data_IF_919872714481
#
_entry.id   IF_919872714481
#
_cell.length_a   1.000
_cell.length_b   1.000
_cell.length_c   1.000
_cell.angle_alpha   90.00
_cell.angle_beta   90.00
_cell.angle_gamma   90.00
#
_symmetry.space_group_name_H-M   'P 1'
#
loop_
_entity.id
_entity.type
_entity.pdbx_description
1 polymer ?
#
# COMPACT_ATOMS: atom_id res chain seq x y z
N UNK A 1 42.64 10.59 63.23
CA UNK A 1 41.72 10.01 62.39
C UNK A 1 41.46 8.81 62.20
N UNK A 2 40.93 7.78 62.50
CA UNK A 2 41.40 6.37 62.17
C UNK A 2 40.37 6.07 61.24
N UNK A 3 41.80 5.36 59.90
CA UNK A 3 41.08 5.08 58.57
C UNK A 3 39.64 4.07 58.47
N UNK A 4 39.42 3.52 59.37
CA UNK A 4 38.45 2.49 59.55
C UNK A 4 37.06 3.54 59.49
N UNK A 5 37.35 4.79 60.57
CA UNK A 5 36.09 5.57 60.75
C UNK A 5 35.54 5.87 59.48
N UNK A 6 36.86 6.32 58.62
CA UNK A 6 36.53 7.30 57.40
C UNK A 6 36.09 6.01 56.26
N UNK A 7 36.26 5.06 56.44
CA UNK A 7 36.44 3.63 55.65
C UNK A 7 34.47 3.71 55.88
N UNK A 8 33.71 3.61 57.10
CA UNK A 8 32.45 3.44 57.49
C UNK A 8 32.04 4.43 56.66
N UNK A 9 31.95 5.58 57.20
CA UNK A 9 31.53 7.12 56.68
C UNK A 9 31.02 7.19 55.33
N UNK A 10 31.79 6.61 54.87
CA UNK A 10 31.95 6.52 53.02
C UNK A 10 30.47 5.55 52.64
N UNK A 11 31.39 4.61 53.42
CA UNK A 11 30.11 3.05 52.97
C UNK A 11 28.55 3.85 53.21
N UNK A 12 28.21 4.60 54.61
CA UNK A 12 27.50 4.81 54.44
C UNK A 12 26.75 5.95 53.85
N UNK A 13 27.43 6.73 53.70
CA UNK A 13 27.27 8.06 52.84
C UNK A 13 26.49 7.54 51.03
N UNK A 14 27.27 6.44 50.57
CA UNK A 14 27.07 5.62 49.31
C UNK A 14 25.87 5.04 49.23
N UNK A 15 25.21 4.18 50.49
CA UNK A 15 23.92 3.99 50.56
C UNK A 15 23.14 4.54 51.42
N UNK A 16 23.34 5.83 51.63
CA UNK A 16 21.93 6.47 51.52
C UNK A 16 21.96 7.33 50.43
N UNK A 17 22.40 7.38 49.42
CA UNK A 17 21.98 8.33 48.48
C UNK A 17 21.64 7.00 47.48
N UNK A 18 21.37 5.96 47.37
CA UNK A 18 20.36 5.02 46.23
C UNK A 18 18.62 5.79 47.01
N UNK A 19 18.89 5.93 48.51
CA UNK A 19 17.45 6.09 48.80
C UNK A 19 16.53 7.60 48.37
N UNK A 20 17.63 8.12 48.25
CA UNK A 20 16.92 9.90 47.84
C UNK A 20 16.13 9.77 46.49
N UNK A 21 16.67 8.65 45.64
CA UNK A 21 15.62 8.65 44.36
C UNK A 21 13.93 8.38 44.48
N UNK A 22 13.25 7.81 45.65
CA UNK A 22 12.07 7.32 45.30
C UNK A 22 11.13 8.46 46.09
N UNK A 23 11.51 9.51 46.59
CA UNK A 23 10.59 10.21 47.60
C UNK A 23 10.85 11.46 46.95
N UNK A 24 9.90 11.87 45.65
CA UNK A 24 8.69 12.84 44.89
C UNK A 24 8.21 12.87 45.80
N UNK A 25 7.89 13.88 46.76
CA UNK A 25 6.70 14.53 47.17
C UNK A 25 5.53 14.64 46.15
N UNK A 26 4.14 13.39 47.00
CA UNK A 26 3.19 13.51 46.37
C UNK A 26 2.17 14.49 46.96
N UNK A 27 2.56 15.59 46.14
CA UNK A 27 1.55 16.91 46.45
C UNK A 27 0.69 16.70 45.09
N UNK A 28 -0.54 16.02 45.74
CA UNK A 28 -1.65 15.92 45.06
C UNK A 28 -2.18 17.82 45.19
N UNK A 29 -1.58 18.26 43.90
CA UNK A 29 -2.17 18.84 42.84
C UNK A 29 -2.82 18.67 41.92
N UNK A 30 -4.70 18.02 42.14
CA UNK A 30 -5.39 17.52 40.92
C UNK A 30 -5.06 18.43 39.54
N UNK A 31 -3.99 18.02 39.12
CA UNK A 31 -3.74 17.96 37.10
C UNK A 31 -3.87 16.84 36.80
N UNK A 32 -5.09 16.53 36.55
CA UNK A 32 -5.31 15.49 35.36
C UNK A 32 -4.23 15.19 34.50
N UNK A 33 -3.52 13.86 35.21
CA UNK A 33 -2.51 13.14 34.08
C UNK A 33 -3.39 12.43 32.94
N UNK A 34 -3.96 13.22 31.96
CA UNK A 34 -4.63 12.83 30.57
C UNK A 34 -3.38 13.46 30.11
N UNK A 35 -2.55 12.47 29.49
CA UNK A 35 -1.69 12.46 28.43
C UNK A 35 -0.26 11.09 28.62
N UNK A 36 -0.31 10.45 28.32
CA UNK A 36 0.83 9.47 28.43
C UNK A 36 0.28 8.84 26.66
N UNK A 37 -0.36 9.19 25.95
CA UNK A 37 -0.73 8.56 24.28
C UNK A 37 -1.26 9.34 23.73
N UNK A 38 -0.35 10.40 23.45
CA UNK A 38 -0.68 11.68 22.38
C UNK A 38 -0.32 11.07 21.49
N UNK A 39 -1.20 10.27 20.41
CA UNK A 39 -0.64 9.64 18.89
C UNK A 39 0.12 11.06 18.49
N UNK A 40 1.37 10.78 18.44
CA UNK A 40 2.08 12.19 17.03
C UNK A 40 1.72 11.48 16.23
N UNK A 41 1.23 12.77 15.36
CA UNK A 41 0.29 12.80 14.19
C UNK A 41 1.18 13.72 13.04
N UNK A 42 2.03 13.39 12.52
CA UNK A 42 3.06 13.98 12.02
C UNK A 42 2.14 14.91 10.80
N UNK A 43 0.83 14.46 10.45
CA UNK A 43 0.22 15.05 9.12
C UNK A 43 -0.43 13.53 7.84
N UNK A 44 -1.12 13.82 7.30
CA UNK A 44 -1.49 12.65 6.34
C UNK A 44 -0.86 12.72 5.22
N UNK A 45 -0.46 11.52 5.23
CA UNK A 45 0.24 10.88 3.73
C UNK A 45 -0.47 10.04 2.73
N UNK A 46 -0.82 10.97 1.61
CA UNK A 46 -1.29 10.35 0.74
C UNK A 46 -0.66 9.22 -0.04
N UNK A 47 -1.19 7.92 -0.36
CA UNK A 47 -0.32 7.16 -1.34
C UNK A 47 -1.77 6.40 -2.38
N UNK A 48 -1.19 6.43 -3.79
CA UNK A 48 -1.77 5.66 -4.62
C UNK A 48 -2.50 4.31 -4.90
N UNK A 49 -1.49 3.13 -3.87
CA UNK A 49 -1.89 1.84 -3.96
C UNK A 49 -1.89 1.25 -2.65
N UNK A 50 -1.95 0.11 -2.27
CA UNK A 50 -2.03 -0.66 -0.77
C UNK A 50 -0.24 -0.92 -0.55
N UNK A 51 0.06 -0.99 -1.65
CA UNK A 51 1.72 -1.46 -1.47
C UNK A 51 2.31 -0.16 -0.75
N UNK A 52 2.44 1.03 -1.33
CA UNK A 52 2.75 2.39 -1.12
C UNK A 52 2.34 2.44 0.62
N UNK A 53 1.36 2.64 0.80
CA UNK A 53 0.81 2.44 1.81
C UNK A 53 1.58 1.41 3.34
N UNK A 54 1.99 0.31 3.07
CA UNK A 54 2.01 -0.65 3.76
C UNK A 54 3.71 -0.36 3.84
N UNK A 55 4.66 0.39 2.52
CA UNK A 55 5.76 1.06 3.13
C UNK A 55 5.86 2.03 4.17
N UNK A 56 4.80 2.68 3.57
CA UNK A 56 4.62 4.04 4.41
C UNK A 56 4.47 3.57 5.96
N UNK A 57 3.89 2.96 6.15
CA UNK A 57 3.09 2.01 7.57
C UNK A 57 4.49 1.82 8.23
N UNK A 58 5.46 0.57 7.11
CA UNK A 58 6.97 0.12 8.08
C UNK A 58 7.43 1.60 8.47
N UNK A 59 7.62 2.83 7.70
CA UNK A 59 8.22 3.48 8.07
C UNK A 59 8.11 4.44 9.40
N UNK A 60 6.94 4.67 9.17
CA UNK A 60 6.01 6.02 9.76
C UNK A 60 4.87 5.61 11.33
N UNK A 61 5.26 4.47 11.16
CA UNK A 61 3.85 3.50 12.24
C UNK A 61 2.79 4.38 12.07
N UNK A 62 2.12 4.67 13.14
CA UNK A 62 1.28 5.23 13.51
C UNK A 62 1.29 6.76 13.84
N UNK A 63 2.95 7.23 13.25
CA UNK A 63 2.72 8.90 13.38
C UNK A 63 2.42 9.73 12.42
N UNK A 64 1.38 9.16 11.19
CA UNK A 64 1.09 9.39 10.03
C UNK A 64 -0.10 8.98 9.75
N UNK A 65 -1.22 9.80 9.47
CA UNK A 65 -2.29 9.07 8.86
C UNK A 65 -2.32 8.81 7.41
N UNK A 66 -2.93 7.67 7.42
CA UNK A 66 -2.65 7.23 5.27
C UNK A 66 -3.45 7.31 4.85
N UNK A 67 -3.70 7.72 3.65
CA UNK A 67 -5.20 7.82 3.02
C UNK A 67 -4.89 7.20 1.42
N UNK A 68 -5.33 6.76 1.13
CA UNK A 68 -5.60 6.19 -0.39
C UNK A 68 -6.18 7.19 -1.21
N UNK A 69 -5.96 7.05 -2.21
CA UNK A 69 -6.78 7.71 -3.60
C UNK A 69 -7.67 7.03 -3.84
N UNK A 70 -7.53 5.64 -4.36
CA UNK A 70 -8.46 4.69 -4.63
C UNK A 70 -9.08 4.62 -3.11
N UNK A 71 -10.81 4.75 -2.94
CA UNK A 71 -11.35 3.90 -1.78
C UNK A 71 -11.98 3.10 -2.38
N UNK A 72 -12.17 2.51 -3.54
CA UNK A 72 -12.63 1.26 -3.79
C UNK A 72 -11.54 0.34 -4.38
N UNK A 73 -12.28 -1.53 -4.50
CA UNK A 73 -11.34 -2.04 -5.25
C UNK A 73 -10.92 -2.10 -6.82
N UNK A 74 -10.22 -1.31 -7.39
CA UNK A 74 -10.25 -0.38 -8.56
C UNK A 74 -8.99 -1.03 -8.75
N UNK A 75 -8.55 -1.95 -9.72
CA UNK A 75 -7.08 -1.72 -10.18
C UNK A 75 -6.68 -0.53 -10.65
N UNK A 76 -5.60 -0.45 -10.28
CA UNK A 76 -4.53 0.73 -10.18
C UNK A 76 -5.01 1.24 -11.60
N UNK A 77 -4.55 0.74 -12.86
CA UNK A 77 -4.22 0.94 -14.13
C UNK A 77 -5.50 1.65 -14.68
N UNK A 78 -6.73 1.14 -14.21
CA UNK A 78 -8.29 2.01 -14.44
C UNK A 78 -8.49 2.29 -13.59
N UNK A 79 -8.46 2.52 -12.48
CA UNK A 79 -8.41 4.06 -11.92
C UNK A 79 -8.20 5.72 -12.29
N UNK A 80 -9.32 5.88 -12.33
CA UNK A 80 -9.49 7.38 -12.63
C UNK A 80 -10.14 8.54 -11.34
N UNK A 81 -8.91 9.32 -10.98
CA UNK A 81 -9.42 10.34 -9.95
C UNK A 81 -10.53 10.97 -10.08
N UNK A 82 -11.54 10.55 -9.36
CA UNK A 82 -12.88 12.03 -9.26
C UNK A 82 -12.37 13.59 -8.27
N UNK A 83 -13.63 14.39 -8.66
CA UNK A 83 -13.39 15.69 -8.17
C UNK A 83 -13.39 15.29 -6.43
N UNK A 84 -13.53 14.67 -5.81
CA UNK A 84 -13.30 14.25 -4.11
C UNK A 84 -11.89 13.81 -3.91
N UNK A 85 -11.37 12.54 -4.72
CA UNK A 85 -10.30 12.13 -4.69
C UNK A 85 -9.32 13.73 -4.76
N UNK A 86 -9.28 14.37 -5.60
CA UNK A 86 -8.56 15.78 -5.81
C UNK A 86 -8.53 16.62 -5.04
N UNK A 87 -9.85 17.09 -4.21
CA UNK A 87 -9.80 17.65 -2.86
C UNK A 87 -8.84 16.98 -1.95
N UNK A 88 -9.16 15.51 -1.18
CA UNK A 88 -8.40 14.83 -0.67
C UNK A 88 -6.85 15.28 -0.61
N UNK A 89 -6.24 15.30 -2.10
CA UNK A 89 -4.91 15.22 -2.27
C UNK A 89 -4.80 16.53 -2.09
N UNK A 90 -5.11 17.58 -2.57
CA UNK A 90 -4.90 19.11 -1.96
C UNK A 90 -4.69 19.04 -0.97
N UNK A 91 -5.33 18.40 0.42
CA UNK A 91 -5.55 18.50 1.81
C UNK A 91 -4.02 17.76 1.88
N UNK A 92 -3.45 17.01 1.88
CA UNK A 92 -2.21 16.05 2.11
C UNK A 92 -1.26 16.65 2.35
N UNK A 93 -0.55 16.33 3.03
CA UNK A 93 1.02 16.77 3.45
C UNK A 93 1.69 16.55 2.18
N UNK A 94 1.89 15.24 2.19
CA UNK A 94 2.94 14.47 1.09
C UNK A 94 2.07 13.41 0.22
N UNK A 95 2.09 13.20 -1.02
CA UNK A 95 1.84 12.41 -2.11
C UNK A 95 2.82 10.95 -2.47
N UNK A 96 2.40 9.99 -2.35
CA UNK A 96 3.80 8.70 -2.68
C UNK A 96 2.98 7.92 -3.41
N UNK A 97 3.28 7.71 -4.37
CA UNK A 97 2.94 6.35 -5.49
C UNK A 97 4.07 5.32 -5.76
N UNK A 98 3.34 5.17 -7.04
CA UNK A 98 4.46 3.94 -7.35
C UNK A 98 5.86 3.85 -8.45
N UNK A 99 5.35 4.88 -9.18
CA UNK A 99 5.81 5.87 -10.18
C UNK A 99 6.55 4.56 -11.49
N UNK A 100 7.17 4.66 -12.64
CA UNK A 100 6.95 3.69 -13.60
C UNK A 100 5.95 3.57 -14.35
N UNK A 101 5.36 4.37 -14.24
CA UNK A 101 4.08 4.23 -15.19
C UNK A 101 2.86 3.16 -14.64
N UNK A 102 3.21 3.03 -13.59
CA UNK A 102 2.23 2.06 -13.12
C UNK A 102 0.96 3.19 -12.74
N UNK A 103 0.96 4.07 -12.20
CA UNK A 103 -0.34 5.17 -12.53
C UNK A 103 -0.75 5.93 -13.07
N UNK A 104 -0.84 5.95 -14.32
CA UNK A 104 -1.09 6.58 -15.92
C UNK A 104 -2.02 8.12 -15.27
N UNK A 105 -2.85 7.88 -14.99
CA UNK A 105 -3.37 9.23 -14.05
C UNK A 105 -2.85 9.90 -13.50
N UNK A 106 -1.74 9.58 -12.91
CA UNK A 106 -0.80 11.12 -11.61
C UNK A 106 -0.32 11.88 -12.40
N UNK A 107 0.03 11.90 -13.22
CA UNK A 107 0.81 13.14 -14.30
C UNK A 107 0.01 14.52 -14.52
N UNK A 108 -1.05 13.57 -14.88
CA UNK A 108 -1.92 14.41 -15.76
C UNK A 108 -2.90 15.33 -14.29
N UNK A 109 -2.87 14.44 -13.20
CA UNK A 109 -3.60 14.46 -11.85
C UNK A 109 -2.86 15.72 -11.56
N UNK A 110 -1.72 15.50 -11.15
CA UNK A 110 -0.74 16.66 -10.28
C UNK A 110 -0.75 18.16 -11.20
N UNK A 111 -0.72 17.57 -13.01
CA UNK A 111 -0.81 19.10 -13.72
C UNK A 111 -1.86 19.97 -13.66
N UNK A 112 -3.37 19.27 -13.18
CA UNK A 112 -4.36 19.80 -13.40
C UNK A 112 -4.50 20.80 -11.96
N UNK A 113 -3.86 20.17 -10.54
CA UNK A 113 -4.09 20.99 -9.77
C UNK A 113 -2.83 22.14 -9.44
N UNK A 114 -1.66 21.74 -10.10
CA UNK A 114 -0.95 23.10 -10.42
C UNK A 114 -0.18 23.51 -9.23
N UNK A 115 -0.26 24.62 -8.83
CA UNK A 115 0.17 24.90 -7.53
C UNK A 115 0.31 24.61 -5.88
N UNK A 116 -1.82 24.16 -5.82
CA UNK A 116 -2.33 23.06 -4.96
C UNK A 116 -1.80 22.19 -5.11
N UNK A 117 -1.03 20.91 -5.71
CA UNK A 117 -0.58 20.08 -5.71
C UNK A 117 0.30 19.56 -4.39
N UNK A 118 0.23 18.49 -3.67
CA UNK A 118 1.40 18.29 -2.65
C UNK A 118 2.66 17.66 -3.43
N UNK A 119 3.55 18.18 -2.66
CA UNK A 119 5.00 17.23 -2.74
C UNK A 119 4.82 16.02 -2.94
N UNK A 120 5.20 15.26 -4.14
CA UNK A 120 4.63 14.43 -4.63
C UNK A 120 6.06 13.34 -5.08
N UNK A 121 6.12 12.43 -4.30
CA UNK A 121 7.18 11.55 -4.84
C UNK A 121 6.97 10.01 -4.89
N UNK A 122 7.72 9.36 -6.22
CA UNK A 122 7.55 7.73 -6.40
C UNK A 122 8.44 6.92 -5.74
N UNK A 123 7.96 5.95 -5.09
CA UNK A 123 8.64 4.59 -4.56
C UNK A 123 9.77 4.11 -5.51
N UNK A 124 9.37 3.73 -6.85
CA UNK A 124 10.31 2.89 -7.60
C UNK A 124 11.01 4.00 -8.89
N UNK A 125 12.07 4.14 -8.54
CA UNK A 125 13.23 5.00 -9.35
C UNK A 125 13.52 3.97 -10.42
N UNK A 126 13.85 4.45 -12.05
CA UNK A 126 15.14 3.51 -13.01
C UNK A 126 16.04 3.67 -11.86
N UNK A 127 17.08 2.84 -12.25
CA UNK A 127 18.73 3.19 -11.84
C UNK A 127 18.76 4.36 -12.61
N UNK A 128 20.12 4.81 -11.91
CA UNK A 128 20.24 6.05 -12.23
C UNK A 128 21.17 6.14 -13.99
N UNK A 129 20.82 6.95 -14.52
CA UNK A 129 21.35 7.33 -15.86
C UNK A 129 20.06 6.45 -16.94
N UNK A 130 19.45 5.57 -16.55
CA UNK A 130 18.41 4.64 -17.26
C UNK A 130 17.32 5.36 -17.40
N UNK A 131 16.78 5.66 -19.18
CA UNK A 131 15.31 6.10 -19.15
C UNK A 131 14.62 4.87 -19.71
N UNK A 132 13.47 5.41 -19.79
CA UNK A 132 12.34 4.15 -19.99
C UNK A 132 12.50 3.28 -21.19
N UNK A 133 12.74 4.07 -22.07
CA UNK A 133 12.99 3.49 -23.53
C UNK A 133 14.39 2.71 -23.40
N UNK A 134 15.32 2.84 -22.69
CA UNK A 134 16.27 1.89 -22.97
C UNK A 134 16.36 0.71 -21.72
N UNK A 135 15.65 0.71 -20.87
CA UNK A 135 14.92 -0.53 -20.04
C UNK A 135 13.91 -1.04 -20.76
N UNK A 136 12.80 -0.72 -21.63
CA UNK A 136 12.55 -2.05 -22.01
C UNK A 136 13.15 -2.28 -23.21
N UNK A 137 14.17 -1.55 -24.24
CA UNK A 137 14.80 -2.63 -24.95
C UNK A 137 15.97 -3.87 -24.17
N UNK A 138 16.66 -3.17 -23.22
CA UNK A 138 17.27 -4.21 -22.11
C UNK A 138 16.78 -5.31 -22.10
N UNK A 139 15.41 -5.02 -21.60
CA UNK A 139 14.24 -5.89 -21.34
C UNK A 139 13.86 -6.95 -22.29
N UNK A 140 13.63 -6.70 -23.57
CA UNK A 140 13.50 -6.59 -24.51
C UNK A 140 14.70 -8.11 -25.18
N UNK A 141 15.70 -7.43 -25.28
CA UNK A 141 16.93 -7.65 -25.78
C UNK A 141 17.15 -9.16 -24.39
N UNK A 142 17.28 -8.79 -23.25
CA UNK A 142 17.38 -10.23 -22.16
C UNK A 142 16.43 -11.40 -22.60
N UNK A 143 15.10 -10.70 -22.52
CA UNK A 143 13.78 -11.39 -22.60
C UNK A 143 14.38 -11.98 -24.19
N UNK A 144 14.65 -11.73 -25.08
CA UNK A 144 14.78 -12.19 -26.18
C UNK A 144 16.30 -13.51 -26.47
N UNK A 145 17.12 -13.40 -25.55
CA UNK A 145 18.37 -13.85 -24.85
C UNK A 145 17.64 -15.25 -24.55
N UNK A 146 17.28 -14.73 -23.38
CA UNK A 146 16.83 -15.82 -22.59
C UNK A 146 15.50 -17.06 -23.33
N UNK A 147 14.46 -16.26 -24.30
CA UNK A 147 13.79 -17.20 -25.41
C UNK A 147 14.29 -17.72 -26.70
N UNK A 148 16.13 -17.08 -26.55
CA UNK A 148 16.74 -18.15 -27.39
C UNK A 148 18.02 -19.19 -26.84
N UNK A 149 18.12 -18.92 -26.08
CA UNK A 149 19.31 -20.17 -24.97
C UNK A 149 18.97 -20.62 -24.33
N UNK A 150 17.75 -21.65 -24.54
CA UNK A 150 17.24 -22.68 -23.78
C UNK A 150 17.95 -23.86 -22.80
N UNK A 151 16.99 -23.87 -21.35
CA UNK A 151 16.15 -25.00 -22.36
C UNK A 151 14.69 -24.50 -21.22
N UNK A 152 13.86 -24.82 -22.10
CA UNK A 152 12.50 -24.55 -21.62
C UNK A 152 12.50 -25.89 -20.84
N UNK A 153 12.31 -25.63 -19.64
CA UNK A 153 11.79 -27.00 -18.52
C UNK A 153 9.76 -26.40 -18.71
N UNK A 154 8.96 -27.45 -19.46
CA UNK A 154 7.76 -27.36 -19.33
C UNK A 154 6.98 -27.22 -18.37
N UNK A 155 6.43 -26.40 -17.84
CA UNK A 155 5.83 -26.39 -16.47
C UNK A 155 4.78 -27.07 -16.56
N UNK A 156 4.53 -28.26 -16.78
CA UNK A 156 3.11 -29.50 -16.98
C UNK A 156 2.46 -28.71 -15.64
N UNK A 157 1.77 -27.85 -15.52
CA UNK A 157 0.29 -27.82 -14.82
C UNK A 157 -0.33 -29.21 -15.15
N UNK A 158 -0.25 -29.95 -13.92
CA UNK A 158 -1.04 -31.07 -13.56
C UNK A 158 -2.24 -30.50 -13.56
N UNK A 159 -3.58 -30.87 -14.58
CA UNK A 159 -4.55 -30.86 -14.74
C UNK A 159 -5.12 -31.69 -13.73
N UNK A 160 -5.98 -31.97 -12.34
CA UNK A 160 -6.72 -32.61 -12.10
C UNK A 160 -7.50 -33.39 -12.67
N UNK A 161 -7.83 -34.55 -12.87
CA UNK A 161 -9.03 -35.19 -13.63
C UNK A 161 -10.07 -34.40 -13.22
N UNK A 162 -10.66 -33.74 -13.47
CA UNK A 162 -11.99 -34.08 -13.54
C UNK A 162 -12.47 -35.74 -14.34
N UNK A 163 -12.94 -36.00 -13.49
CA UNK A 163 -13.74 -37.40 -13.36
C UNK A 163 -15.13 -36.70 -13.58
N UNK A 164 -15.34 -36.91 -14.93
CA UNK A 164 -17.00 -36.55 -15.40
C UNK A 164 -17.88 -37.71 -14.94
N UNK A 165 -18.08 -37.66 -14.12
CA UNK A 165 -19.59 -38.86 -13.83
C UNK A 165 -20.72 -38.65 -14.92
N UNK A 166 -20.44 -39.51 -15.52
CA UNK A 166 -21.24 -40.25 -16.29
C UNK A 166 -23.00 -40.39 -16.06
N UNK A 167 -23.63 -39.17 -16.51
CA UNK A 167 -25.03 -39.49 -16.48
C UNK A 167 -25.69 -39.25 -17.91
N UNK A 168 -25.66 -40.85 -18.20
CA UNK A 168 -26.59 -41.75 -18.78
C UNK A 168 -27.61 -40.42 -19.62
N UNK A 169 -27.97 -40.96 -20.29
CA UNK A 169 -29.54 -41.22 -21.51
C UNK A 169 -30.52 -41.16 -21.08
N UNK A 170 -31.28 -40.12 -21.08
CA UNK A 170 -33.17 -40.34 -21.08
C UNK A 170 -33.06 -39.62 -22.60
N UNK A 171 -33.46 -40.78 -23.63
CA UNK A 171 -34.36 -40.50 -24.04
C UNK A 171 -35.88 -39.89 -24.43
N UNK A 172 -36.34 -39.46 -25.54
CA UNK A 172 -38.16 -39.15 -25.91
C UNK A 172 -38.61 -37.88 -25.88
N UNK A 173 -38.86 -37.33 -26.20
CA UNK A 173 -39.87 -37.53 -27.47
C UNK A 173 -40.21 -36.47 -28.52
N UNK A 174 -40.13 -36.61 -29.53
CA UNK A 174 -40.82 -35.75 -31.10
C UNK A 174 -42.06 -35.25 -30.54
N UNK A 175 -42.14 -33.76 -30.90
CA UNK A 175 -43.54 -33.29 -31.68
C UNK A 175 -43.38 -31.74 -32.31
N UNK A 176 -42.86 -31.96 -33.74
CA UNK A 176 -44.37 -31.20 -34.09
C UNK A 176 -43.82 -29.82 -34.85
N UNK A 177 -43.78 -30.16 -36.36
CA UNK A 177 -43.12 -28.84 -36.97
C UNK A 177 -44.94 -28.15 -37.03
N UNK A 178 -44.75 -26.82 -37.15
CA UNK A 178 -45.76 -25.54 -37.80
C UNK A 178 -44.85 -24.44 -38.20
N UNK A 179 -45.02 -24.16 -39.18
CA UNK A 179 -44.51 -23.38 -40.40
C UNK A 179 -45.81 -22.47 -40.28
N UNK A 180 -45.27 -20.74 -40.03
CA UNK A 180 -46.25 -20.06 -40.30
C UNK A 180 -45.40 -18.92 -40.89
N UNK A 181 -45.44 -18.58 -42.23
CA UNK A 181 -44.50 -17.61 -43.28
C UNK A 181 -45.33 -16.06 -42.28
N UNK A 182 -44.29 -15.03 -42.38
CA UNK A 182 -44.60 -13.71 -43.30
C UNK A 182 -46.16 -12.77 -42.80
N UNK A 183 -45.50 -11.72 -41.92
CA UNK A 183 -45.51 -10.33 -43.20
C UNK A 183 -45.18 -9.24 -42.19
N UNK A 184 -44.33 -8.16 -43.09
CA UNK A 184 -44.76 -6.82 -43.32
C UNK A 184 -44.11 -6.03 -42.57
N UNK A 185 -43.11 -4.99 -42.71
CA UNK A 185 -42.81 -3.75 -42.59
C UNK A 185 -44.12 -2.60 -42.37
N UNK A 186 -43.45 -1.97 -41.44
CA UNK A 186 -43.99 -0.26 -41.93
C UNK A 186 -43.51 0.45 -40.72
N UNK A 187 -42.70 1.60 -40.90
CA UNK A 187 -41.55 2.25 -40.41
C UNK A 187 -43.07 3.12 -39.61
N UNK A 188 -41.89 3.83 -38.16
CA UNK A 188 -42.48 5.25 -37.78
C UNK A 188 -41.33 5.69 -36.62
#
# INVERSE_FOLDING_TARGET
MNNTVRAISVSLILILSSLAGCLTDDEITDTSDDNLDEILNYGTVMVSTYHVGELVSAVAGDSVTIDYMSQDNIPVHDYEPSAADLIRLQEADIFLYHGLNLEPWVESTLSSLGDDAPPSYMTHAMPTGASNLAYESMLISDLCELMNDGPFEGTTLGMVSDDHDDHGDEDHDDHGDEDHDDHGDEDH
#
